data_IF_203589522783
#
_entry.id   IF_203589522783
#
_cell.length_a   1.000
_cell.length_b   1.000
_cell.length_c   1.000
_cell.angle_alpha   90.00
_cell.angle_beta   90.00
_cell.angle_gamma   90.00
#
_symmetry.space_group_name_H-M   'P 1'
#
loop_
_entity.id
_entity.type
_entity.pdbx_description
1 polymer ?
#
# COMPACT_ATOMS: atom_id res chain seq x y z
N UNK A 1 36.28 4.12 -56.33
CA UNK A 1 34.80 4.25 -55.80
C UNK A 1 35.01 4.50 -54.27
N UNK A 2 34.06 4.97 -53.39
CA UNK A 2 34.49 5.12 -52.02
C UNK A 2 33.09 3.99 -52.00
N UNK A 3 33.35 3.09 -51.32
CA UNK A 3 32.76 2.04 -50.46
C UNK A 3 31.94 3.03 -49.45
N UNK A 4 30.61 3.21 -49.57
CA UNK A 4 29.09 3.70 -48.62
C UNK A 4 29.47 2.99 -47.57
N UNK A 5 30.03 2.79 -46.18
CA UNK A 5 30.30 1.93 -45.19
C UNK A 5 28.82 2.56 -44.50
N UNK A 6 27.62 2.12 -44.86
CA UNK A 6 26.35 2.68 -43.83
C UNK A 6 26.92 2.00 -42.52
N UNK A 7 26.70 2.34 -41.54
CA UNK A 7 26.69 1.79 -40.09
C UNK A 7 24.89 1.75 -40.11
N UNK A 8 24.27 0.67 -39.44
CA UNK A 8 23.18 1.05 -38.74
C UNK A 8 23.03 0.46 -37.85
N UNK A 9 22.48 1.42 -36.56
CA UNK A 9 22.65 1.30 -35.34
C UNK A 9 21.28 0.84 -34.80
N UNK A 10 21.12 -0.05 -34.30
CA UNK A 10 19.79 -0.94 -33.61
C UNK A 10 19.75 0.09 -32.36
N UNK A 11 18.55 0.52 -31.94
CA UNK A 11 18.43 0.83 -30.30
C UNK A 11 17.78 -0.26 -30.15
N UNK A 12 18.03 -0.38 -28.74
CA UNK A 12 17.39 -2.00 -27.96
C UNK A 12 17.09 -0.96 -26.74
N UNK A 13 15.98 -1.16 -26.00
CA UNK A 13 16.18 -1.05 -24.79
C UNK A 13 17.06 -1.60 -23.67
N UNK A 14 17.65 -1.17 -22.67
CA UNK A 14 18.37 -1.13 -22.16
C UNK A 14 17.62 -2.07 -20.69
N UNK A 15 17.63 -3.07 -20.92
CA UNK A 15 16.87 -4.17 -19.76
C UNK A 15 17.37 -3.60 -18.25
N UNK A 16 16.34 -3.51 -17.29
CA UNK A 16 16.34 -2.68 -15.80
C UNK A 16 16.11 -4.05 -14.27
N UNK A 17 17.25 -3.96 -13.43
CA UNK A 17 16.77 -4.40 -12.66
C UNK A 17 15.77 -3.40 -11.35
N UNK A 18 14.71 -3.91 -11.15
CA UNK A 18 13.82 -3.04 -10.37
C UNK A 18 13.40 -3.82 -9.19
N UNK A 19 13.17 -2.73 -7.93
CA UNK A 19 12.74 -3.18 -6.88
C UNK A 19 11.52 -1.92 -6.63
N UNK A 20 11.01 -2.76 -6.37
CA UNK A 20 8.90 -2.05 -5.84
C UNK A 20 9.15 -2.04 -4.51
N UNK A 21 9.45 -0.72 -3.91
CA UNK A 21 9.35 -0.48 -2.80
C UNK A 21 7.98 -0.39 -1.57
N UNK A 22 7.25 -1.32 -1.48
CA UNK A 22 5.74 -1.43 -1.36
C UNK A 22 5.32 -0.75 0.62
N UNK A 23 4.61 0.16 0.41
CA UNK A 23 4.15 0.59 1.87
C UNK A 23 2.90 -0.48 2.11
N UNK A 24 2.90 -1.17 3.05
CA UNK A 24 1.81 -2.14 3.72
C UNK A 24 1.48 -1.69 5.09
N UNK A 25 1.53 -0.68 5.16
CA UNK A 25 1.65 0.02 7.01
C UNK A 25 -0.10 -0.33 6.97
N UNK A 26 -0.61 -0.08 8.49
CA UNK A 26 -1.93 0.47 8.83
C UNK A 26 -2.47 1.67 8.01
N UNK A 27 -1.58 2.86 7.76
CA UNK A 27 -2.34 3.90 7.02
C UNK A 27 -2.86 3.22 5.76
N UNK A 28 -2.38 2.42 4.86
CA UNK A 28 -2.83 2.28 3.70
C UNK A 28 -4.48 1.20 3.61
N UNK A 29 -5.37 1.77 4.90
CA UNK A 29 -6.39 1.39 4.53
C UNK A 29 -7.41 2.34 5.40
N UNK A 30 -6.65 3.76 5.51
CA UNK A 30 -6.74 4.52 6.13
C UNK A 30 -8.33 5.36 5.76
N UNK A 31 -8.48 5.63 4.33
CA UNK A 31 -9.09 6.01 2.89
C UNK A 31 -10.64 5.24 3.05
N UNK A 32 -10.43 4.05 3.65
CA UNK A 32 -11.61 3.31 3.66
C UNK A 32 -12.27 3.24 5.48
N UNK A 33 -11.76 4.30 6.29
CA UNK A 33 -12.29 4.03 7.61
C UNK A 33 -13.16 5.38 7.69
N UNK A 34 -13.88 5.26 8.87
CA UNK A 34 -14.95 6.73 9.08
C UNK A 34 -14.04 7.66 9.71
N UNK A 35 -12.75 7.63 10.32
CA UNK A 35 -12.13 8.85 10.44
C UNK A 35 -11.73 10.00 9.36
N UNK A 36 -11.85 9.53 8.21
CA UNK A 36 -11.85 10.05 6.62
C UNK A 36 -13.02 10.45 6.30
N UNK A 37 -14.10 10.69 7.00
CA UNK A 37 -15.66 10.81 6.45
C UNK A 37 -15.15 12.84 6.25
N UNK A 38 -14.19 13.64 7.42
CA UNK A 38 -14.00 14.65 7.38
C UNK A 38 -13.18 15.08 5.99
N UNK A 39 -12.38 14.14 5.44
CA UNK A 39 -11.92 14.60 4.01
C UNK A 39 -12.62 13.95 2.74
N UNK A 40 -13.11 12.96 2.83
CA UNK A 40 -13.57 12.37 1.70
C UNK A 40 -15.15 11.94 1.34
N UNK A 41 -16.17 12.62 2.62
CA UNK A 41 -17.30 12.17 2.70
C UNK A 41 -18.14 10.64 3.35
N UNK A 42 -18.78 11.19 3.88
CA UNK A 42 -19.74 9.62 4.22
C UNK A 42 -20.06 8.71 3.09
N UNK A 43 -20.62 9.46 2.36
CA UNK A 43 -21.05 8.33 1.04
C UNK A 43 -19.93 8.04 0.26
N UNK A 44 -18.83 8.45 0.37
CA UNK A 44 -17.30 8.07 -0.48
C UNK A 44 -16.76 6.49 0.42
N UNK A 45 -16.92 7.20 1.75
CA UNK A 45 -15.97 6.22 2.93
C UNK A 45 -17.24 4.91 2.88
N UNK A 46 -18.66 4.91 3.27
CA UNK A 46 -19.02 3.95 3.40
C UNK A 46 -19.97 3.14 1.87
N UNK A 47 -19.78 4.06 1.14
CA UNK A 47 -19.90 3.01 -0.04
C UNK A 47 -18.76 1.95 -0.17
N UNK A 48 -17.54 2.23 -0.09
CA UNK A 48 -16.39 1.82 0.58
C UNK A 48 -16.32 0.70 1.50
N UNK A 49 -17.12 0.67 2.46
CA UNK A 49 -17.12 -0.17 3.70
C UNK A 49 -18.36 -1.38 3.56
N UNK A 50 -19.32 -0.78 2.58
CA UNK A 50 -20.01 -1.86 1.66
C UNK A 50 -19.86 -2.78 0.46
N UNK A 51 -19.12 -2.14 0.12
CA UNK A 51 -18.25 -3.17 -0.84
C UNK A 51 -17.64 -3.88 -0.34
N UNK A 52 -16.61 -3.74 0.90
CA UNK A 52 -15.94 -4.17 1.90
C UNK A 52 -16.71 -5.61 2.46
N UNK A 53 -18.02 -5.32 2.99
CA UNK A 53 -18.55 -6.11 3.50
C UNK A 53 -18.91 -6.86 2.47
N UNK A 54 -19.23 -6.76 0.99
CA UNK A 54 -20.13 -7.73 -0.01
C UNK A 54 -18.69 -8.55 -0.71
N UNK A 55 -17.07 -8.20 -0.71
CA UNK A 55 -16.27 -9.02 -1.01
C UNK A 55 -15.95 -10.00 0.15
N UNK A 56 -15.90 -9.88 1.20
CA UNK A 56 -16.35 -10.26 2.54
C UNK A 56 -17.41 -11.64 2.74
N UNK A 57 -18.40 -11.54 1.43
CA UNK A 57 -18.98 -12.48 1.55
C UNK A 57 -20.09 -11.93 1.96
N UNK A 58 -20.66 -10.80 2.15
CA UNK A 58 -21.91 -10.32 3.00
C UNK A 58 -22.68 -11.00 4.04
N UNK A 59 -21.58 -11.61 5.14
CA UNK A 59 -22.07 -12.83 6.38
C UNK A 59 -22.94 -12.09 7.27
N UNK A 60 -23.77 -12.75 7.42
CA UNK A 60 -25.26 -12.17 8.33
C UNK A 60 -24.22 -12.68 9.53
N UNK A 61 -23.82 -12.12 10.68
CA UNK A 61 -23.72 -12.09 12.04
C UNK A 61 -24.43 -11.83 13.15
N UNK A 62 -24.98 -13.07 13.45
CA UNK A 62 -26.46 -12.84 14.19
C UNK A 62 -27.32 -12.69 13.33
N UNK A 63 -28.12 -11.03 13.96
CA UNK A 63 -29.05 -10.47 13.73
C UNK A 63 -28.59 -9.09 12.60
N UNK A 64 -27.10 -9.04 12.53
CA UNK A 64 -26.46 -7.74 11.94
C UNK A 64 -26.37 -7.87 10.57
N UNK A 65 -27.16 -6.85 9.84
CA UNK A 65 -27.05 -6.28 8.57
C UNK A 65 -25.80 -5.45 8.46
N UNK A 66 -25.62 -5.10 6.79
CA UNK A 66 -25.04 -3.93 6.60
C UNK A 66 -25.70 -2.59 7.60
N UNK A 67 -26.33 -2.11 7.50
CA UNK A 67 -26.79 -1.19 8.06
C UNK A 67 -26.76 -1.41 9.77
N UNK A 68 -26.31 0.04 9.92
CA UNK A 68 -26.27 0.44 11.33
C UNK A 68 -27.45 0.28 12.24
N UNK A 69 -27.55 -0.36 13.91
CA UNK A 69 -28.95 0.43 14.56
C UNK A 69 -28.37 0.64 15.95
N UNK A 70 -29.13 1.65 16.44
CA UNK A 70 -28.21 2.22 17.80
C UNK A 70 -28.79 1.51 18.01
N UNK A 71 -28.19 1.30 19.56
CA UNK A 71 -28.40 0.45 20.68
C UNK A 71 -27.75 1.36 21.71
N UNK A 72 -28.53 1.87 22.62
CA UNK A 72 -28.47 2.71 23.85
C UNK A 72 -27.84 2.35 24.79
N UNK A 73 -27.72 0.96 24.95
CA UNK A 73 -27.26 0.45 26.12
C UNK A 73 -25.66 0.50 26.23
N UNK A 74 -24.90 1.02 27.80
CA UNK A 74 -23.31 0.70 27.83
C UNK A 74 -22.96 -0.95 28.17
N UNK A 75 -24.11 -1.93 27.95
CA UNK A 75 -23.87 -3.15 28.31
C UNK A 75 -23.84 -4.29 27.58
N UNK A 76 -22.51 -4.85 27.44
CA UNK A 76 -21.82 -5.54 26.41
C UNK A 76 -23.00 -6.87 26.44
N UNK A 77 -23.76 -7.49 27.09
CA UNK A 77 -24.51 -8.31 27.19
C UNK A 77 -25.81 -7.99 26.45
N UNK A 78 -25.82 -7.01 26.79
CA UNK A 78 -27.35 -6.51 26.64
C UNK A 78 -27.19 -5.93 24.83
N UNK A 79 -26.27 -5.17 24.44
CA UNK A 79 -25.90 -4.98 22.91
C UNK A 79 -25.69 -6.73 22.28
N UNK A 80 -24.59 -7.44 23.01
CA UNK A 80 -24.74 -8.87 22.42
C UNK A 80 -26.31 -9.00 22.12
N UNK A 81 -26.93 -9.11 22.76
CA UNK A 81 -28.24 -10.06 22.94
C UNK A 81 -29.16 -9.50 21.82
N UNK A 82 -28.98 -7.77 21.94
CA UNK A 82 -29.96 -7.06 20.84
C UNK A 82 -29.63 -7.35 19.26
N UNK A 83 -27.76 -7.80 19.35
CA UNK A 83 -27.80 -8.23 17.88
C UNK A 83 -27.58 -9.31 17.51
N UNK A 84 -27.93 -10.52 18.31
CA UNK A 84 -28.14 -11.65 18.16
C UNK A 84 -26.82 -12.56 18.49
N UNK A 85 -25.58 -11.66 18.89
CA UNK A 85 -24.25 -12.13 18.68
C UNK A 85 -24.34 -13.43 19.98
N UNK A 86 -24.70 -13.78 21.11
CA UNK A 86 -24.85 -14.18 22.12
C UNK A 86 -24.26 -15.84 21.71
N UNK A 87 -24.24 -16.37 21.24
CA UNK A 87 -24.10 -17.62 20.68
C UNK A 87 -23.77 -17.47 18.91
N UNK A 88 -23.28 -16.76 18.43
CA UNK A 88 -22.75 -16.72 17.41
C UNK A 88 -21.36 -16.44 17.22
N UNK A 89 -20.40 -17.25 16.92
CA UNK A 89 -19.30 -17.22 16.83
C UNK A 89 -18.25 -16.43 16.14
N UNK A 90 -17.53 -15.32 16.67
CA UNK A 90 -16.58 -14.10 16.21
C UNK A 90 -15.83 -15.22 15.10
N UNK A 91 -16.02 -14.31 13.51
CA UNK A 91 -15.22 -15.04 12.01
C UNK A 91 -13.99 -15.48 12.07
N UNK A 92 -13.07 -14.70 12.72
CA UNK A 92 -11.93 -14.45 12.84
C UNK A 92 -10.96 -15.06 13.76
N UNK A 93 -9.91 -15.32 13.68
CA UNK A 93 -8.79 -15.90 14.37
C UNK A 93 -8.65 -14.76 15.96
N UNK A 94 -8.97 -13.67 15.83
CA UNK A 94 -8.22 -12.57 16.60
C UNK A 94 -9.15 -11.77 16.81
N UNK A 95 -9.65 -11.96 18.12
CA UNK A 95 -10.80 -10.67 18.50
C UNK A 95 -12.52 -11.07 18.82
N UNK A 96 -13.15 -10.33 19.49
CA UNK A 96 -14.10 -10.98 19.88
C UNK A 96 -15.42 -9.67 19.41
N UNK A 97 -16.78 -10.10 19.84
CA UNK A 97 -17.87 -9.49 19.80
C UNK A 97 -18.42 -8.03 20.33
N UNK A 98 -17.76 -9.01 21.63
CA UNK A 98 -17.50 -7.68 22.97
C UNK A 98 -16.42 -6.52 22.83
N UNK A 99 -14.98 -7.24 21.69
CA UNK A 99 -14.14 -5.80 21.35
C UNK A 99 -14.27 -5.02 19.96
N UNK A 100 -15.24 -5.72 19.52
CA UNK A 100 -16.19 -4.98 18.45
C UNK A 100 -16.97 -4.00 19.41
N UNK A 101 -17.92 -4.88 20.30
CA UNK A 101 -18.97 -3.53 20.90
C UNK A 101 -17.96 -2.38 21.29
N UNK A 102 -16.66 -3.06 22.32
CA UNK A 102 -16.21 -1.62 23.46
C UNK A 102 -15.47 -0.77 22.25
N UNK A 103 -15.24 -0.98 20.79
CA UNK A 103 -14.89 -0.41 19.79
C UNK A 103 -15.79 0.94 19.41
N UNK A 104 -17.18 0.25 19.24
CA UNK A 104 -18.26 1.12 18.89
C UNK A 104 -18.58 1.85 20.00
N UNK A 105 -18.65 1.72 21.10
CA UNK A 105 -19.04 2.19 22.43
C UNK A 105 -17.96 3.83 22.69
N UNK A 106 -16.48 3.30 22.18
CA UNK A 106 -15.47 4.03 23.38
C UNK A 106 -14.56 5.11 22.09
N UNK A 107 -15.02 4.88 20.29
CA UNK A 107 -13.45 4.93 19.30
C UNK A 107 -13.83 6.90 19.19
N UNK A 108 -13.25 7.70 19.00
CA UNK A 108 -13.28 8.86 18.70
C UNK A 108 -13.76 9.02 17.34
N UNK A 109 -13.59 8.29 16.35
CA UNK A 109 -13.71 8.72 15.27
C UNK A 109 -15.00 8.62 15.01
N UNK A 110 -15.88 7.19 15.48
CA UNK A 110 -17.14 6.79 15.62
C UNK A 110 -17.67 7.96 16.34
N UNK A 111 -17.43 8.48 17.24
CA UNK A 111 -18.27 9.56 17.89
C UNK A 111 -18.82 11.27 17.14
N UNK A 112 -17.48 10.97 16.63
CA UNK A 112 -17.22 12.65 16.03
C UNK A 112 -18.10 12.41 14.67
N UNK A 113 -18.50 11.37 14.09
CA UNK A 113 -18.76 11.46 12.58
C UNK A 113 -20.78 10.56 13.35
N UNK A 114 -21.01 10.40 14.45
CA UNK A 114 -21.91 10.20 14.50
C UNK A 114 -22.51 8.57 14.52
N UNK A 115 -21.31 7.83 14.81
CA UNK A 115 -21.80 5.93 14.59
C UNK A 115 -21.39 5.66 16.03
N UNK A 116 -21.60 5.98 17.31
CA UNK A 116 -21.19 6.05 18.67
C UNK A 116 -22.14 5.31 18.91
N UNK A 117 -22.39 3.98 19.20
CA UNK A 117 -23.30 2.79 19.36
C UNK A 117 -24.36 2.77 18.68
N UNK A 118 -23.75 2.69 16.67
CA UNK A 118 -24.58 2.19 15.74
C UNK A 118 -23.85 0.87 15.56
N UNK A 119 -24.42 -0.10 15.81
CA UNK A 119 -23.68 -1.51 15.59
C UNK A 119 -24.06 -1.68 14.24
N UNK A 120 -22.81 -2.46 13.11
CA UNK A 120 -23.85 -3.11 11.81
C UNK A 120 -23.03 -3.31 11.33
N UNK A 121 -22.90 -3.75 9.65
CA UNK A 121 -21.49 -4.68 8.92
C UNK A 121 -20.87 -3.08 8.53
N UNK A 122 -20.86 -2.03 8.68
CA UNK A 122 -20.32 -1.23 8.55
C UNK A 122 -19.37 -0.46 9.89
N UNK A 123 -19.59 -0.69 10.49
CA UNK A 123 -18.86 -0.14 11.98
C UNK A 123 -17.97 -1.68 11.82
N UNK A 124 -18.56 -2.41 12.03
CA UNK A 124 -17.88 -4.06 11.80
C UNK A 124 -16.82 -3.93 10.83
N UNK A 125 -17.23 -3.58 9.71
CA UNK A 125 -15.46 -3.76 8.66
C UNK A 125 -15.00 -2.38 9.38
N UNK A 126 -15.21 -0.99 9.66
CA UNK A 126 -14.23 -0.62 9.99
C UNK A 126 -13.60 -0.94 10.97
N UNK A 127 -14.28 -1.37 12.29
CA UNK A 127 -13.87 -1.85 13.16
C UNK A 127 -12.11 -2.92 12.68
N UNK A 128 -12.60 -4.13 11.65
CA UNK A 128 -11.57 -4.41 11.46
C UNK A 128 -10.25 -3.75 10.83
N UNK A 129 -10.37 -3.03 9.55
CA UNK A 129 -9.40 -2.11 9.26
C UNK A 129 -8.63 -1.33 10.30
N UNK A 130 -9.66 -0.73 11.00
CA UNK A 130 -9.15 -0.23 12.42
C UNK A 130 -7.85 -0.88 13.51
N UNK A 131 -8.57 -1.84 13.97
CA UNK A 131 -8.36 -2.69 15.15
C UNK A 131 -7.81 -4.37 15.03
N UNK A 132 -8.22 -4.66 13.77
CA UNK A 132 -7.83 -6.68 13.63
C UNK A 132 -7.04 -6.53 11.99
N UNK A 133 -6.41 -5.28 11.65
CA UNK A 133 -5.97 -5.42 10.48
C UNK A 133 -4.84 -6.17 9.91
N UNK A 134 -4.19 -7.07 11.03
CA UNK A 134 -3.12 -7.48 10.41
C UNK A 134 -3.51 -8.73 9.94
N UNK A 135 -2.87 -9.57 9.37
CA UNK A 135 -3.00 -10.85 8.48
C UNK A 135 -3.55 -12.22 9.68
N UNK A 136 -2.33 -12.12 10.33
CA UNK A 136 -2.55 -12.95 11.48
C UNK A 136 -4.38 -12.71 12.51
N UNK A 137 -4.75 -11.79 12.37
CA UNK A 137 -5.76 -11.06 12.72
C UNK A 137 -6.91 -11.62 11.91
N UNK A 138 -6.96 -10.71 11.07
CA UNK A 138 -7.90 -10.89 9.40
C UNK A 138 -8.05 -11.36 8.40
N UNK A 139 -7.53 -12.69 8.11
CA UNK A 139 -6.24 -12.93 6.66
C UNK A 139 -7.20 -12.77 6.09
N UNK A 140 -8.30 -12.43 5.50
CA UNK A 140 -8.91 -12.31 4.61
C UNK A 140 -9.38 -10.64 4.16
N UNK A 141 -8.62 -9.80 4.56
CA UNK A 141 -8.56 -8.43 4.31
C UNK A 141 -7.77 -8.48 2.81
N UNK A 142 -6.89 -9.42 2.71
CA UNK A 142 -6.14 -9.37 1.20
C UNK A 142 -6.94 -8.98 -0.18
N UNK A 143 -8.54 -9.58 0.42
CA UNK A 143 -9.48 -9.80 -0.86
C UNK A 143 -10.19 -8.25 -0.88
N UNK A 144 -10.10 -7.39 -0.17
CA UNK A 144 -11.25 -6.53 -0.29
C UNK A 144 -10.50 -5.21 -0.74
N UNK A 145 -10.79 -4.25 -1.34
CA UNK A 145 -10.87 -3.21 -2.31
C UNK A 145 -10.58 -2.01 -1.25
N UNK A 146 -10.18 -2.31 -0.41
CA UNK A 146 -9.44 -0.93 0.98
C UNK A 146 -8.30 -0.19 0.58
N UNK A 147 -8.75 1.24 0.45
CA UNK A 147 -7.68 2.51 0.29
C UNK A 147 -6.90 3.17 0.99
N UNK A 148 -5.54 3.42 0.57
CA UNK A 148 -5.49 3.61 -0.22
C UNK A 148 -4.37 2.52 -1.02
N UNK A 149 -4.36 1.08 -0.18
CA UNK A 149 -3.51 -0.06 -0.79
C UNK A 149 -4.32 -0.62 -2.54
N UNK A 150 -5.34 -0.92 -2.36
CA UNK A 150 -6.21 -1.11 -3.77
C UNK A 150 -5.67 -0.31 -5.27
N UNK A 151 -5.68 0.68 -5.08
CA UNK A 151 -5.02 1.92 -6.05
C UNK A 151 -3.38 1.41 -6.26
N UNK A 152 -2.77 1.29 -5.25
CA UNK A 152 -1.42 0.88 -5.64
C UNK A 152 -1.50 -0.13 -6.10
N UNK A 153 -1.98 -1.24 -6.05
CA UNK A 153 -1.99 -2.40 -6.09
C UNK A 153 -2.70 -2.64 -8.17
N UNK A 154 -3.60 -1.75 -7.97
CA UNK A 154 -4.01 -1.22 -9.26
C UNK A 154 -3.00 -1.36 -9.99
N UNK A 155 -2.02 0.05 -9.68
CA UNK A 155 -0.56 0.27 -10.57
C UNK A 155 0.00 -0.19 -10.54
N UNK A 156 0.76 -1.13 -9.71
CA UNK A 156 1.58 -2.09 -10.00
C UNK A 156 1.20 -2.81 -11.07
N UNK A 157 0.00 -3.35 -10.98
CA UNK A 157 -0.70 -4.33 -12.33
C UNK A 157 -0.53 -3.48 -13.63
N UNK A 158 -0.60 -2.67 -13.41
CA UNK A 158 -0.69 -1.56 -14.71
C UNK A 158 1.11 -1.33 -15.18
N UNK A 159 2.21 -1.21 -14.32
CA UNK A 159 3.17 -1.34 -14.45
C UNK A 159 3.72 -2.39 -15.20
N UNK A 160 3.45 -3.54 -14.50
CA UNK A 160 3.79 -4.96 -14.49
C UNK A 160 3.21 -5.35 -16.03
N UNK A 161 2.07 -5.13 -16.84
CA UNK A 161 1.50 -5.10 -18.03
C UNK A 161 2.07 -4.40 -19.10
N UNK A 162 3.04 -2.99 -18.45
CA UNK A 162 3.85 -2.63 -19.41
C UNK A 162 4.86 -3.43 -19.71
N UNK A 163 5.50 -3.43 -18.41
CA UNK A 163 6.66 -4.13 -18.59
C UNK A 163 6.64 -5.33 -19.66
N UNK A 164 5.47 -6.59 -19.60
CA UNK A 164 5.65 -7.59 -20.50
C UNK A 164 5.12 -7.28 -21.88
N UNK A 165 4.27 -6.32 -22.16
CA UNK A 165 4.07 -5.91 -23.35
C UNK A 165 5.30 -5.33 -24.31
N UNK A 166 6.31 -4.62 -23.36
CA UNK A 166 7.64 -4.12 -24.34
C UNK A 166 8.39 -5.05 -24.18
N UNK A 167 8.61 -6.49 -24.18
CA UNK A 167 9.16 -7.58 -24.13
C UNK A 167 10.49 -7.33 -23.28
N UNK A 168 11.07 -6.58 -22.24
CA UNK A 168 11.81 -6.53 -22.00
C UNK A 168 12.60 -7.68 -21.17
N UNK A 169 13.72 -7.78 -21.34
CA UNK A 169 14.13 -8.58 -19.55
C UNK A 169 14.18 -7.73 -18.50
N UNK A 170 13.47 -7.13 -18.11
CA UNK A 170 13.37 -6.66 -16.68
C UNK A 170 13.03 -7.50 -15.80
N UNK A 171 13.72 -7.50 -14.69
CA UNK A 171 13.43 -7.67 -13.42
C UNK A 171 13.10 -7.39 -12.23
N UNK A 172 11.86 -7.95 -11.45
CA UNK A 172 11.40 -6.67 -10.88
C UNK A 172 11.50 -7.85 -9.50
N UNK A 173 11.96 -7.29 -8.41
CA UNK A 173 11.82 -7.86 -6.81
C UNK A 173 10.79 -6.78 -6.34
N UNK A 174 10.66 -7.14 -4.68
CA UNK A 174 9.43 -6.99 -4.00
C UNK A 174 10.19 -6.73 -2.55
N UNK A 175 10.34 -5.71 -1.87
CA UNK A 175 10.54 -5.14 -0.97
C UNK A 175 8.96 -4.36 -0.23
N UNK A 176 8.71 -4.86 1.07
CA UNK A 176 7.93 -4.28 2.38
C UNK A 176 8.29 -3.56 3.45
N UNK A 177 7.99 -2.95 4.03
CA UNK A 177 8.83 -1.89 4.82
C UNK A 177 7.67 -1.63 6.18
N UNK A 178 6.90 -2.71 6.75
CA UNK A 178 6.99 -3.14 8.18
C UNK A 178 6.64 -4.35 8.12
N UNK A 179 7.53 -5.10 8.31
CA UNK A 179 7.30 -6.46 8.69
C UNK A 179 7.13 -7.33 9.89
N UNK A 180 6.75 -8.03 10.39
CA UNK A 180 6.70 -8.12 12.23
C UNK A 180 7.79 -7.98 13.09
N UNK A 181 8.90 -8.16 12.29
CA UNK A 181 10.55 -8.01 13.49
C UNK A 181 10.08 -6.41 13.41
N UNK A 182 9.26 -5.52 12.74
CA UNK A 182 10.19 -4.09 12.81
C UNK A 182 10.68 -3.17 11.90
N UNK A 183 11.30 -4.27 10.96
CA UNK A 183 12.28 -3.98 9.94
C UNK A 183 11.38 -4.27 8.56
N UNK A 184 12.20 -3.94 7.49
CA UNK A 184 11.84 -4.59 6.21
C UNK A 184 11.65 -6.02 6.01
N UNK A 185 10.92 -6.82 4.77
CA UNK A 185 11.28 -7.56 4.11
C UNK A 185 11.18 -7.61 2.79
N UNK A 186 12.20 -8.72 2.16
CA UNK A 186 12.39 -8.53 0.56
C UNK A 186 11.30 -10.07 0.57
N UNK A 187 9.83 -9.16 -0.04
CA UNK A 187 9.19 -10.48 -0.39
C UNK A 187 9.29 -11.38 -1.56
N UNK A 188 9.72 -10.74 -2.00
CA UNK A 188 10.68 -11.83 -3.05
C UNK A 188 11.91 -10.60 -3.83
N UNK A 189 12.99 -11.65 -4.24
CA UNK A 189 14.40 -11.05 -5.25
C UNK A 189 13.61 -11.03 -6.23
N UNK A 190 15.09 -10.16 -7.17
CA UNK A 190 14.65 -10.07 -8.36
C UNK A 190 14.39 -11.08 -9.33
N UNK A 191 13.10 -11.28 -10.46
CA UNK A 191 12.55 -12.46 -11.04
C UNK A 191 12.00 -11.71 -12.49
N UNK A 192 12.02 -12.66 -13.41
CA UNK A 192 11.57 -12.40 -14.78
C UNK A 192 9.58 -12.71 -14.51
N UNK A 193 9.82 -13.41 -13.69
CA UNK A 193 8.10 -14.15 -12.91
C UNK A 193 7.41 -12.97 -13.07
N UNK A 194 6.82 -11.90 -13.61
CA UNK A 194 6.39 -10.75 -13.42
C UNK A 194 4.54 -10.83 -12.72
N UNK A 195 4.02 -12.36 -13.07
CA UNK A 195 3.25 -12.49 -12.52
C UNK A 195 2.98 -13.57 -11.07
N UNK A 196 4.20 -13.43 -10.32
CA UNK A 196 4.29 -14.29 -9.32
C UNK A 196 4.35 -12.93 -8.36
N UNK A 197 5.28 -11.92 -8.90
CA UNK A 197 5.60 -10.09 -8.33
C UNK A 197 3.86 -9.68 -8.10
N UNK A 198 2.99 -10.20 -9.43
CA UNK A 198 1.70 -9.51 -9.36
C UNK A 198 0.68 -10.05 -7.89
N UNK A 199 1.13 -11.61 -7.98
CA UNK A 199 0.20 -12.58 -7.00
C UNK A 199 0.90 -12.09 -5.51
N UNK A 200 1.95 -11.79 -5.45
CA UNK A 200 2.39 -11.30 -4.18
C UNK A 200 2.04 -10.33 -3.61
N UNK A 201 2.02 -8.88 -4.73
CA UNK A 201 1.40 -7.55 -3.91
C UNK A 201 -0.14 -8.07 -4.02
N UNK A 202 -0.98 -8.46 -4.68
CA UNK A 202 -2.16 -8.86 -4.59
C UNK A 202 -2.78 -9.38 -3.12
N UNK A 203 -1.95 -10.34 -3.16
CA UNK A 203 -2.50 -11.30 -1.62
C UNK A 203 -1.71 -10.50 -0.12
N UNK A 204 -1.51 -9.29 0.03
CA UNK A 204 -0.99 -8.58 0.93
C UNK A 204 -1.95 -7.73 1.00
N UNK A 205 -2.31 -7.56 2.66
CA UNK A 205 -3.40 -6.34 2.99
C UNK A 205 -2.85 -5.09 3.80
N UNK A 206 -3.48 -4.14 3.87
CA UNK A 206 -3.16 -2.64 5.13
C UNK A 206 -2.79 -3.55 6.62
N UNK A 207 -1.35 -3.07 7.03
CA UNK A 207 -0.87 -3.68 7.66
C UNK A 207 -0.59 -5.25 8.26
N UNK A 208 -0.35 -5.71 7.04
CA UNK A 208 -0.18 -7.46 6.68
C UNK A 208 0.81 -7.78 8.26
N UNK A 209 1.56 -7.41 7.88
CA UNK A 209 2.45 -8.02 9.02
C UNK A 209 2.90 -6.84 10.76
N UNK A 210 3.10 -5.62 10.07
CA UNK A 210 3.31 -4.43 10.96
C UNK A 210 2.29 -3.25 10.84
N UNK A 211 1.64 -2.47 11.44
CA UNK A 211 0.89 -1.17 10.83
C UNK A 211 1.65 -0.36 11.32
N UNK A 212 3.19 0.37 11.29
CA UNK A 212 3.92 1.22 11.25
C UNK A 212 4.63 1.19 10.24
N UNK A 213 5.65 2.47 9.67
CA UNK A 213 5.81 2.74 8.79
C UNK A 213 6.98 3.22 8.98
N UNK A 214 7.93 1.69 7.99
CA UNK A 214 9.67 2.29 8.62
C UNK A 214 9.98 1.89 6.72
N UNK A 215 9.91 3.47 6.18
CA UNK A 215 10.73 3.32 4.80
C UNK A 215 11.73 3.44 4.62
N UNK A 216 12.70 3.78 5.17
CA UNK A 216 13.83 3.77 4.95
C UNK A 216 14.44 1.96 5.03
N UNK A 217 13.81 1.16 5.96
CA UNK A 217 14.50 -0.27 5.83
C UNK A 217 13.62 -0.86 4.91
N UNK A 218 12.72 -0.47 4.31
CA UNK A 218 11.97 -0.48 2.77
C UNK A 218 13.46 -0.16 1.72
N UNK A 219 14.23 0.70 1.77
CA UNK A 219 14.81 0.96 0.75
C UNK A 219 15.90 0.13 1.14
N UNK A 220 16.66 0.29 2.45
CA UNK A 220 18.08 -0.37 2.47
C UNK A 220 17.54 -1.93 2.03
N UNK A 221 16.61 -2.52 2.18
CA UNK A 221 16.64 -4.39 1.47
C UNK A 221 16.61 -3.82 0.26
N UNK A 222 15.77 -3.20 -0.44
CA UNK A 222 15.27 -3.09 -1.92
C UNK A 222 17.20 -2.81 -2.35
N UNK A 223 17.73 -1.86 -1.94
CA UNK A 223 19.03 -1.44 -2.72
C UNK A 223 20.06 -2.49 -2.12
N UNK A 224 20.23 -3.29 -1.10
CA UNK A 224 20.67 -4.44 -0.63
C UNK A 224 20.61 -5.85 -2.01
N UNK A 225 18.96 -6.08 -2.12
CA UNK A 225 19.11 -6.67 -3.43
C UNK A 225 19.22 -6.41 -4.56
N UNK A 226 19.29 -5.01 -5.08
CA UNK A 226 19.81 -4.55 -6.47
C UNK A 226 21.25 -4.97 -6.44
N UNK A 227 22.21 -4.14 -5.05
CA UNK A 227 23.91 -4.77 -4.52
C UNK A 227 24.68 -6.38 -4.55
N UNK A 228 23.30 -7.09 -4.46
CA UNK A 228 23.45 -8.64 -4.77
C UNK A 228 23.22 -9.72 -5.81
N UNK A 229 22.28 -9.22 -6.35
CA UNK A 229 21.32 -9.79 -7.37
C UNK A 229 21.19 -9.07 -8.72
N UNK A 230 21.13 -7.55 -8.59
CA UNK A 230 21.09 -6.90 -10.06
C UNK A 230 22.49 -6.90 -10.67
N UNK A 231 22.09 -6.83 -12.17
CA UNK A 231 22.68 -7.31 -13.26
C UNK A 231 24.15 -6.66 -14.02
N UNK A 232 25.16 -6.91 -14.19
CA UNK A 232 26.13 -5.83 -15.03
C UNK A 232 25.31 -5.50 -16.09
N UNK A 233 25.92 -3.95 -16.30
CA UNK A 233 25.08 -3.25 -17.62
C UNK A 233 23.47 -3.00 -17.58
N UNK A 234 22.61 -3.64 -16.64
CA UNK A 234 21.31 -3.08 -16.77
C UNK A 234 21.04 -1.71 -16.39
N UNK A 235 19.96 -0.92 -15.92
CA UNK A 235 19.82 0.06 -15.54
C UNK A 235 19.11 -0.93 -14.14
N UNK A 236 19.98 -0.13 -12.68
CA UNK A 236 19.17 -0.61 -11.34
C UNK A 236 18.35 0.75 -10.54
N UNK A 237 17.15 0.20 -10.32
CA UNK A 237 16.25 1.32 -9.90
C UNK A 237 15.17 0.71 -8.86
N UNK A 238 14.69 1.71 -7.43
CA UNK A 238 13.84 1.51 -6.73
C UNK A 238 12.56 2.54 -7.12
N UNK A 239 11.13 1.79 -7.15
CA UNK A 239 9.85 2.81 -7.07
C UNK A 239 9.22 2.53 -5.48
N UNK A 240 9.69 3.51 -4.94
CA UNK A 240 9.00 3.54 -3.23
C UNK A 240 7.75 4.08 -3.31
N UNK A 241 7.00 3.94 -2.66
CA UNK A 241 5.41 4.59 -2.19
C UNK A 241 5.48 4.09 -1.20
N UNK A 242 4.72 5.52 -0.62
CA UNK A 242 4.16 5.52 0.92
C UNK A 242 2.87 6.34 0.70
N UNK A 243 2.12 6.21 1.44
CA UNK A 243 0.81 6.95 1.95
C UNK A 243 0.79 7.61 3.56
N UNK A 244 1.91 7.62 3.88
CA UNK A 244 2.50 8.21 5.72
C UNK A 244 3.64 8.51 5.59
N UNK A 245 3.96 9.06 7.12
CA UNK A 245 4.89 9.81 7.40
C UNK A 245 5.96 8.75 7.86
N UNK A 246 6.96 7.93 7.99
CA UNK A 246 8.18 7.52 8.58
C UNK A 246 7.96 7.56 10.08
N UNK A 247 7.84 6.31 10.65
CA UNK A 247 7.89 6.32 12.11
C UNK A 247 8.68 5.23 12.44
N UNK A 248 9.19 4.60 11.74
CA UNK A 248 10.19 3.72 12.68
C UNK A 248 11.70 4.18 12.32
N UNK A 249 12.85 3.71 12.64
CA UNK A 249 12.66 2.51 13.61
C UNK A 249 12.37 2.89 15.02
N UNK A 250 12.05 4.34 15.46
CA UNK A 250 11.89 4.86 16.66
C UNK A 250 10.83 6.02 17.19
N UNK A 251 11.32 7.02 16.38
CA UNK A 251 10.25 7.94 16.27
C UNK A 251 10.88 8.67 14.78
N UNK A 252 9.33 9.84 14.46
CA UNK A 252 9.55 10.26 13.00
C UNK A 252 10.94 11.16 12.66
N UNK A 253 11.55 11.92 13.70
CA UNK A 253 12.80 12.27 13.20
C UNK A 253 13.96 11.35 13.16
N UNK A 254 14.01 10.27 13.83
CA UNK A 254 15.07 9.31 13.00
C UNK A 254 14.17 8.87 11.82
N UNK A 255 13.68 8.27 11.98
CA UNK A 255 12.51 7.43 10.88
C UNK A 255 12.99 8.26 9.78
N UNK A 256 12.62 9.58 10.16
CA UNK A 256 13.26 10.89 8.63
C UNK A 256 14.26 10.19 8.34
N UNK A 257 15.82 10.60 8.84
CA UNK A 257 17.04 10.89 8.77
C UNK A 257 17.60 9.35 8.32
N UNK A 258 16.73 8.57 8.81
CA UNK A 258 17.05 6.87 7.86
C UNK A 258 16.66 6.66 6.67
N UNK A 259 15.68 7.50 6.09
CA UNK A 259 14.90 7.41 5.09
C UNK A 259 16.24 8.23 4.19
N UNK A 260 16.76 9.14 4.44
CA UNK A 260 17.79 9.79 3.89
C UNK A 260 19.50 9.68 3.80
N UNK A 261 19.56 8.74 4.97
CA UNK A 261 20.63 7.96 5.01
C UNK A 261 20.72 6.76 3.95
N UNK A 262 19.54 6.32 3.37
CA UNK A 262 19.66 4.99 2.60
C UNK A 262 19.43 5.88 1.16
N UNK A 263 18.48 6.90 1.26
CA UNK A 263 18.36 7.61 -0.33
C UNK A 263 20.39 8.03 -0.66
N UNK A 264 21.08 8.43 0.19
CA UNK A 264 22.43 8.81 -0.39
C UNK A 264 23.39 7.34 -0.14
N UNK A 265 22.89 5.89 0.18
CA UNK A 265 23.58 5.09 -0.02
C UNK A 265 23.03 4.52 -1.22
N UNK A 266 21.98 4.80 -1.77
CA UNK A 266 21.42 4.63 -2.89
C UNK A 266 21.91 5.18 -4.09
N UNK A 267 22.19 6.41 -4.28
CA UNK A 267 22.96 7.31 -5.18
C UNK A 267 24.16 7.27 -5.26
N UNK A 268 24.94 6.77 -4.15
CA UNK A 268 26.21 5.88 -3.87
C UNK A 268 26.42 4.88 -4.62
N UNK A 269 25.40 3.97 -4.64
CA UNK A 269 25.61 2.52 -5.57
C UNK A 269 24.55 3.11 -7.18
N UNK A 270 24.51 4.39 -7.15
CA UNK A 270 24.05 4.89 -8.32
C UNK A 270 22.61 4.23 -8.89
N UNK A 271 21.91 4.18 -7.91
CA UNK A 271 20.50 3.66 -8.03
C UNK A 271 19.49 4.84 -8.18
N UNK A 272 18.24 5.19 -8.74
CA UNK A 272 17.63 6.36 -8.85
C UNK A 272 16.67 5.76 -8.45
N UNK A 273 15.82 6.21 -7.98
CA UNK A 273 14.32 6.33 -7.01
C UNK A 273 13.51 7.21 -7.60
N UNK A 274 12.70 6.44 -7.93
CA UNK A 274 11.25 7.17 -8.14
C UNK A 274 10.08 7.14 -7.08
N UNK A 275 10.17 8.32 -6.33
CA UNK A 275 9.49 8.01 -4.74
C UNK A 275 8.24 8.60 -5.38
N UNK A 276 6.92 7.36 -4.99
CA UNK A 276 5.36 8.01 -5.06
C UNK A 276 4.93 8.47 -3.84
N UNK A 277 4.35 9.30 -3.10
CA UNK A 277 3.29 10.04 -2.25
C UNK A 277 1.93 10.06 -2.53
N UNK A 278 1.36 9.42 -1.79
CA UNK A 278 -0.03 9.13 -1.55
C UNK A 278 -0.40 9.68 -0.42
N UNK A 279 -2.21 10.42 -0.91
CA UNK A 279 -2.62 10.85 -0.22
C UNK A 279 -2.31 12.49 1.05
N UNK A 280 -3.09 12.96 1.66
CA UNK A 280 -2.54 14.33 2.30
C UNK A 280 -1.60 14.01 3.70
N UNK A 281 -1.88 12.24 4.13
CA UNK A 281 -1.31 11.94 5.24
C UNK A 281 0.88 11.92 4.80
N UNK A 282 1.14 11.57 3.64
CA UNK A 282 2.32 11.53 3.38
C UNK A 282 3.52 12.41 3.15
N UNK A 283 4.64 11.92 3.85
CA UNK A 283 5.82 12.84 3.77
C UNK A 283 6.22 13.54 1.99
N UNK A 284 5.35 14.63 1.59
CA UNK A 284 5.97 14.98 0.21
C UNK A 284 7.59 15.22 0.18
N UNK A 285 7.44 16.19 1.12
CA UNK A 285 8.55 16.82 1.17
C UNK A 285 10.67 16.00 1.30
N UNK A 286 9.79 14.88 1.64
CA UNK A 286 10.63 13.43 1.96
C UNK A 286 11.12 12.74 0.72
N UNK A 287 9.61 12.55 0.04
CA UNK A 287 9.99 12.12 -1.00
C UNK A 287 10.39 12.77 -1.97
N UNK A 288 10.62 13.99 -2.28
CA UNK A 288 11.00 15.08 -3.14
C UNK A 288 12.30 14.85 -2.48
N UNK A 289 12.94 15.21 -1.39
CA UNK A 289 14.62 15.15 -0.65
C UNK A 289 15.09 13.61 -1.55
N UNK A 290 14.48 12.47 -1.46
CA UNK A 290 14.92 11.19 -1.91
C UNK A 290 14.94 11.08 -3.17
N UNK A 291 14.41 11.74 -3.94
CA UNK A 291 14.32 11.98 -5.91
C UNK A 291 15.50 12.95 -5.99
N UNK A 292 15.66 13.93 -5.29
CA UNK A 292 16.85 14.86 -5.56
C UNK A 292 17.96 13.93 -5.08
N UNK A 293 18.21 13.38 -4.05
CA UNK A 293 19.77 13.18 -3.78
C UNK A 293 19.97 11.46 -4.47
N UNK A 294 18.88 10.96 -4.85
CA UNK A 294 19.20 9.55 -6.19
C UNK A 294 19.25 10.00 -7.28
N UNK A 295 18.99 11.45 -8.05
CA UNK A 295 18.61 11.88 -8.91
C UNK A 295 17.84 10.78 -9.64
N UNK A 296 16.69 10.79 -9.41
CA UNK A 296 15.39 10.39 -9.46
C UNK A 296 14.13 11.18 -9.74
N UNK A 297 12.96 10.76 -9.49
CA UNK A 297 12.22 11.40 -9.95
C UNK A 297 10.99 11.51 -8.31
N UNK A 298 10.10 12.68 -8.28
CA UNK A 298 9.00 12.54 -7.40
C UNK A 298 7.97 12.71 -8.09
N UNK A 299 6.87 12.10 -7.61
CA UNK A 299 5.29 12.25 -7.73
C UNK A 299 4.46 12.47 -6.71
N UNK A 300 2.95 13.08 -6.66
CA UNK A 300 2.51 13.26 -5.49
C UNK A 300 1.33 13.04 -6.10
N UNK A 301 0.30 12.08 -5.47
CA UNK A 301 -1.39 12.07 -5.65
C UNK A 301 -1.39 12.90 -4.89
N UNK A 302 -2.23 14.06 -4.43
CA UNK A 302 -3.26 14.52 -3.53
C UNK A 302 -4.31 13.64 -2.73
N UNK A 303 -4.50 13.94 -1.95
CA UNK A 303 -5.45 13.49 -0.72
C UNK A 303 -6.33 14.70 -1.04
N UNK A 304 -7.94 14.08 -0.53
CA UNK A 304 -8.90 14.81 -0.63
C UNK A 304 -10.00 14.63 -1.87
N UNK A 305 -9.91 14.03 -2.67
CA UNK A 305 -10.06 13.73 -3.82
C UNK A 305 -10.74 12.75 -3.83
N UNK A 306 -11.71 12.41 -5.07
CA UNK A 306 -12.51 11.07 -4.62
C UNK A 306 -11.30 9.80 -5.16
N UNK A 307 -11.81 8.77 -4.81
CA UNK A 307 -10.95 7.08 -4.71
C UNK A 307 -10.75 6.99 -6.26
N UNK A 308 -11.86 7.32 -7.37
CA UNK A 308 -11.45 6.99 -8.61
C UNK A 308 -10.39 8.56 -9.31
N UNK A 309 -10.21 9.78 -8.89
CA UNK A 309 -9.20 10.19 -9.22
C UNK A 309 -8.27 10.22 -8.99
N UNK A 310 -8.06 9.89 -7.78
CA UNK A 310 -6.32 9.09 -7.32
C UNK A 310 -6.12 8.10 -7.67
N UNK A 311 -7.00 7.13 -8.10
CA UNK A 311 -6.31 5.81 -8.69
C UNK A 311 -5.78 6.28 -10.66
N UNK A 312 -6.45 6.97 -11.15
CA UNK A 312 -6.28 7.49 -12.49
C UNK A 312 -4.94 8.39 -12.49
N UNK A 313 -4.61 9.41 -11.70
CA UNK A 313 -3.46 9.87 -11.14
C UNK A 313 -2.22 8.63 -11.39
N UNK A 314 -2.49 8.20 -9.91
CA UNK A 314 -1.66 6.96 -9.64
C UNK A 314 -1.30 6.17 -10.71
N UNK A 315 -2.64 5.64 -11.60
CA UNK A 315 -1.67 4.85 -13.04
C UNK A 315 -1.29 5.57 -13.74
N UNK A 316 -1.55 7.06 -14.31
CA UNK A 316 -0.46 7.94 -14.61
C UNK A 316 0.92 8.17 -14.57
N UNK A 317 1.29 7.94 -13.22
CA UNK A 317 2.26 8.12 -12.58
C UNK A 317 3.56 6.84 -13.01
N UNK A 318 2.23 5.61 -12.71
CA UNK A 318 3.40 4.58 -13.49
C UNK A 318 3.23 4.16 -15.11
N UNK A 319 2.43 4.60 -15.45
CA UNK A 319 2.66 4.22 -17.08
C UNK A 319 3.99 5.44 -17.52
N UNK A 320 4.40 6.08 -16.40
CA UNK A 320 4.81 7.20 -17.07
C UNK A 320 6.50 6.68 -16.53
N UNK A 321 6.56 6.21 -15.37
CA UNK A 321 7.73 5.15 -14.93
C UNK A 321 8.25 4.22 -15.97
N UNK A 322 6.73 3.35 -16.04
CA UNK A 322 7.10 2.52 -16.96
C UNK A 322 8.00 2.66 -18.01
N UNK A 323 7.43 4.08 -19.11
CA UNK A 323 7.87 4.19 -20.37
C UNK A 323 9.41 4.93 -19.97
N UNK A 324 9.45 5.67 -18.76
CA UNK A 324 11.04 6.00 -19.20
C UNK A 324 12.19 5.30 -18.91
N UNK A 325 12.71 4.90 -20.20
CA UNK A 325 13.88 4.60 -20.41
C UNK A 325 14.98 5.03 -21.38
N UNK A 326 16.11 4.79 -20.66
CA UNK A 326 17.46 5.49 -21.72
C UNK A 326 17.92 4.63 -22.79
N UNK A 327 17.32 5.19 -23.79
CA UNK A 327 18.22 4.70 -24.73
C UNK A 327 19.78 3.82 -24.78
N UNK A 328 19.93 2.78 -25.45
CA UNK A 328 21.31 2.22 -25.60
C UNK A 328 21.53 2.21 -26.76
N UNK A 329 22.15 3.30 -27.67
CA UNK A 329 22.95 2.80 -29.05
C UNK A 329 24.01 1.70 -29.14
N UNK A 330 23.68 0.61 -29.72
CA UNK A 330 24.31 -0.35 -30.06
C UNK A 330 25.31 0.05 -31.77
N UNK A 331 26.24 -0.02 -31.36
CA UNK A 331 27.02 0.46 -32.75
C UNK A 331 27.87 -0.84 -33.28
#
# INVERSE_FOLDING_TARGET
>A
GKADVRASATAIYRPRDIVLVIDLSGSMSYDSQIRSVPALGSDAVESNLYQIWNELGAHTYGEMGFETVYISSNDDWRVKRALGLNNTPYPYPSGSWNDYINYVQGDSYLRDNGYRKDYGGLTFMNYLLARRRHHTETPDLWMTSHHPLTAVKDSVDIFLDFLRDVATEDRVGLSVYTSSNGHALLEHGLTDDIELIRSLSRQRQAGHYDGQTNIGAGMAVGRQELDANGRAGTLKTMILLTDGQANRPSNNAVAREYVIDEAYAAADAGYPIAAISLGAGADTGLMEDVAEITSGVSFHVPGGQSVAEYEEELREVFRHIAAERPLRLVN
#
